data_IF_901025515520
#
_entry.id   IF_901025515520
#
_cell.length_a   1.000
_cell.length_b   1.000
_cell.length_c   1.000
_cell.angle_alpha   90.00
_cell.angle_beta   90.00
_cell.angle_gamma   90.00
#
_symmetry.space_group_name_H-M   'P 1'
#
loop_
_entity.id
_entity.type
_entity.pdbx_description
1 polymer ?
#
# COMPACT_ATOMS: atom_id res chain seq x y z
N UNK A 1 15.20 16.66 0.87
CA UNK A 1 14.79 16.01 -0.28
C UNK A 1 13.81 15.46 -0.72
N UNK A 2 12.56 15.87 -1.71
CA UNK A 2 11.47 14.90 -2.27
C UNK A 2 11.54 13.82 -2.46
N UNK A 3 11.03 12.62 -1.83
CA UNK A 3 11.46 11.24 -2.95
C UNK A 3 9.80 10.22 -2.40
N UNK A 4 10.07 9.27 -3.72
CA UNK A 4 9.32 8.32 -3.18
C UNK A 4 9.20 7.83 -2.05
N UNK A 5 7.64 6.80 -1.61
CA UNK A 5 7.78 5.68 -0.87
C UNK A 5 6.68 4.90 -1.24
N UNK A 6 6.96 3.77 -1.58
CA UNK A 6 6.75 2.73 -1.23
C UNK A 6 6.76 1.22 -0.47
N UNK A 7 6.36 0.90 -0.34
CA UNK A 7 6.04 -0.32 1.16
C UNK A 7 5.57 -1.56 0.68
N UNK A 8 5.96 -2.70 1.19
CA UNK A 8 4.79 -3.78 1.35
C UNK A 8 4.88 -4.56 2.10
N UNK A 9 4.33 -5.02 2.60
CA UNK A 9 3.39 -5.72 3.97
C UNK A 9 3.00 -6.98 3.81
N UNK A 10 3.59 -8.09 4.03
CA UNK A 10 2.95 -9.23 3.62
C UNK A 10 1.83 -9.86 5.05
N UNK A 11 0.80 -10.48 4.59
CA UNK A 11 0.18 -10.90 5.28
C UNK A 11 -0.26 -12.12 5.55
N UNK A 12 -0.63 -12.92 6.22
CA UNK A 12 -1.00 -14.26 6.09
C UNK A 12 -2.59 -13.84 6.70
N UNK A 13 -3.39 -15.03 6.88
CA UNK A 13 -5.08 -15.25 6.58
C UNK A 13 -5.39 -14.58 7.96
N UNK A 14 -5.08 -14.44 9.28
CA UNK A 14 -4.76 -13.87 10.73
C UNK A 14 -5.02 -12.34 10.99
N UNK A 15 -3.93 -11.95 9.59
CA UNK A 15 -3.28 -10.22 10.07
C UNK A 15 -5.12 -9.76 8.86
N UNK A 16 -5.60 -10.41 8.21
CA UNK A 16 -6.48 -9.35 7.12
C UNK A 16 -7.44 -8.88 7.68
N UNK A 17 -8.44 -9.27 8.42
CA UNK A 17 -9.28 -8.58 9.25
C UNK A 17 -8.53 -7.32 9.97
N UNK A 18 -7.43 -7.30 10.65
CA UNK A 18 -6.66 -6.41 11.16
C UNK A 18 -6.56 -5.45 10.29
N UNK A 19 -5.97 -5.58 8.60
CA UNK A 19 -5.33 -4.46 7.66
C UNK A 19 -6.83 -3.71 7.30
N UNK A 20 -7.79 -4.75 7.16
CA UNK A 20 -8.99 -4.12 6.42
C UNK A 20 -9.74 -2.78 7.83
N UNK A 21 -9.64 -3.79 9.02
CA UNK A 21 -10.34 -2.16 9.94
C UNK A 21 -9.57 -1.32 9.76
N UNK A 22 -8.18 -1.40 9.94
CA UNK A 22 -7.39 0.26 9.95
C UNK A 22 -7.45 0.57 8.40
N UNK A 23 -7.48 0.11 7.71
CA UNK A 23 -7.61 0.68 6.59
C UNK A 23 -9.33 1.72 6.20
N UNK A 24 -10.10 0.74 6.14
CA UNK A 24 -11.02 1.12 5.91
C UNK A 24 -12.02 1.72 7.15
N UNK A 25 -11.17 2.25 8.54
CA UNK A 25 -11.73 2.98 9.46
C UNK A 25 -12.57 2.23 10.44
N UNK A 26 -12.34 1.12 10.72
CA UNK A 26 -13.46 0.73 10.87
C UNK A 26 -13.68 -0.33 12.47
N UNK A 27 -12.51 1.29 13.28
CA UNK A 27 -12.50 0.83 14.95
C UNK A 27 -13.26 2.51 15.26
N UNK A 28 -13.61 2.16 16.43
CA UNK A 28 -13.77 3.26 17.60
C UNK A 28 -12.48 4.55 18.12
N UNK A 29 -11.50 3.69 18.34
CA UNK A 29 -10.38 4.01 18.70
C UNK A 29 -9.06 3.60 18.33
N UNK A 30 -8.19 4.10 17.97
CA UNK A 30 -6.85 3.51 17.43
C UNK A 30 -5.15 3.92 18.13
N UNK A 31 -5.76 3.38 19.33
CA UNK A 31 -4.20 3.43 20.41
C UNK A 31 -3.39 3.16 20.25
N UNK A 32 -3.00 2.68 18.82
CA UNK A 32 -1.64 1.95 18.64
C UNK A 32 -1.00 2.99 17.44
N UNK A 33 -2.21 4.10 16.93
CA UNK A 33 -1.41 5.43 15.58
C UNK A 33 -2.54 6.51 16.49
N UNK A 34 -2.04 7.11 17.24
CA UNK A 34 -2.27 8.31 18.13
C UNK A 34 -2.41 9.68 16.78
N UNK A 35 -1.70 9.22 15.89
CA UNK A 35 -2.02 10.75 14.85
C UNK A 35 -3.25 10.35 13.79
N UNK A 36 -3.76 9.42 14.10
CA UNK A 36 -5.22 9.53 13.74
C UNK A 36 -5.86 10.30 14.12
N UNK A 37 -6.63 11.35 13.55
CA UNK A 37 -7.85 12.71 13.60
C UNK A 37 -8.62 12.17 12.90
N UNK A 38 -9.80 11.43 14.12
CA UNK A 38 -11.35 11.27 13.63
C UNK A 38 -12.00 12.19 13.21
N UNK A 39 -11.71 13.48 13.19
CA UNK A 39 -12.37 14.25 13.21
C UNK A 39 -11.85 14.89 11.43
N UNK A 40 -11.26 14.60 11.22
CA UNK A 40 -10.23 14.59 9.45
C UNK A 40 -10.89 12.74 8.80
N UNK A 41 -11.27 11.68 9.09
CA UNK A 41 -11.72 10.71 8.51
C UNK A 41 -12.60 11.02 7.68
N UNK A 42 -13.21 11.86 7.44
CA UNK A 42 -14.29 12.20 6.56
C UNK A 42 -13.69 12.77 5.56
N UNK A 43 -12.63 13.47 5.37
CA UNK A 43 -11.97 13.41 4.10
C UNK A 43 -11.09 12.15 3.62
N UNK A 44 -11.23 11.23 4.45
CA UNK A 44 -10.38 9.88 3.17
C UNK A 44 -11.09 9.86 2.09
N UNK A 45 -10.53 8.92 1.22
CA UNK A 45 -10.95 8.45 0.37
C UNK A 45 -10.81 7.33 -0.47
N UNK A 46 -11.49 6.86 -1.27
CA UNK A 46 -11.48 5.34 -1.93
C UNK A 46 -10.36 5.74 -3.85
N UNK A 47 -9.86 5.58 -4.38
CA UNK A 47 -9.49 5.16 -5.43
C UNK A 47 -9.63 4.25 -6.41
N UNK A 48 -9.89 3.00 -5.21
CA UNK A 48 -10.55 1.60 -5.81
C UNK A 48 -11.38 1.11 -4.65
N UNK A 49 -12.57 1.46 -4.77
CA UNK A 49 -13.47 0.71 -3.44
C UNK A 49 -13.12 0.06 -2.91
N UNK A 50 -13.43 -0.10 -1.67
CA UNK A 50 -13.03 -1.72 -0.80
C UNK A 50 -14.39 -2.79 -1.50
N UNK A 51 -14.70 -3.98 -1.22
CA UNK A 51 -15.45 -4.46 -1.47
C UNK A 51 -16.70 -4.44 -0.62
N UNK A 52 -18.49 -4.59 -0.86
CA UNK A 52 -19.30 -4.46 -0.01
C UNK A 52 -19.28 -5.50 0.97
N UNK A 53 -18.13 -6.10 1.01
CA UNK A 53 -18.12 -7.35 2.35
C UNK A 53 -16.74 -7.36 2.88
N UNK A 54 -15.85 -8.13 3.79
CA UNK A 54 -14.88 -8.03 3.95
C UNK A 54 -13.67 -8.32 3.05
N UNK A 55 -12.16 -7.61 3.35
CA UNK A 55 -11.01 -8.13 2.02
C UNK A 55 -11.38 -9.98 2.64
N UNK A 56 -11.39 -10.63 3.42
CA UNK A 56 -11.86 -11.90 3.18
C UNK A 56 -12.17 -13.03 2.84
N UNK A 57 -13.28 -12.53 2.61
CA UNK A 57 -14.19 -13.05 1.55
C UNK A 57 -13.81 -12.79 -0.47
N UNK A 58 -13.63 -11.53 0.08
CA UNK A 58 -12.43 -11.46 -1.57
C UNK A 58 -11.59 -12.01 -1.95
N UNK A 59 -10.51 -12.14 -0.83
CA UNK A 59 -9.77 -13.06 -1.32
C UNK A 59 -9.90 -14.33 -1.69
N UNK A 60 -10.87 -15.40 -0.42
CA UNK A 60 -11.32 -16.08 -0.88
C UNK A 60 -12.20 -16.35 -2.65
N UNK A 61 -12.83 -15.38 -3.03
CA UNK A 61 -13.41 -15.50 -4.61
C UNK A 61 -12.24 -15.10 -5.54
N UNK A 62 -11.31 -14.20 -5.27
CA UNK A 62 -10.03 -14.53 -6.09
C UNK A 62 -9.44 -15.68 -6.00
N UNK A 63 -8.68 -16.35 -4.82
CA UNK A 63 -8.51 -17.78 -5.25
C UNK A 63 -9.27 -18.87 -5.67
N UNK A 64 -10.86 -18.78 -5.09
CA UNK A 64 -11.19 -19.64 -6.36
C UNK A 64 -11.65 -19.41 -7.75
N UNK A 65 -11.50 -18.33 -8.13
CA UNK A 65 -11.75 -17.53 -9.30
C UNK A 65 -10.39 -18.24 -10.20
N UNK A 66 -9.19 -18.14 -9.67
CA UNK A 66 -7.83 -18.45 -9.90
C UNK A 66 -7.50 -19.90 -10.15
N UNK A 67 -8.21 -20.75 -9.37
CA UNK A 67 -7.79 -22.27 -9.13
C UNK A 67 -6.84 -22.35 -7.86
N UNK A 68 -6.33 -21.28 -7.00
CA UNK A 68 -5.14 -21.28 -6.12
C UNK A 68 -5.05 -22.50 -5.32
N UNK A 69 -3.74 -23.18 -5.49
CA UNK A 69 -3.50 -23.50 -4.22
C UNK A 69 -2.67 -23.22 -3.13
N UNK A 70 -3.56 -23.25 -1.81
CA UNK A 70 -3.35 -22.44 -0.67
C UNK A 70 -2.80 -23.53 0.65
N UNK A 71 -1.82 -23.01 1.02
CA UNK A 71 -1.13 -23.50 2.37
C UNK A 71 -1.97 -22.71 3.90
N UNK A 72 -1.72 -23.28 4.89
CA UNK A 72 -2.00 -23.01 6.40
C UNK A 72 -1.42 -21.19 6.18
N UNK A 73 0.48 -21.61 5.87
CA UNK A 73 0.66 -20.57 6.06
C UNK A 73 1.10 -19.34 4.73
N UNK A 74 0.23 -19.87 3.53
CA UNK A 74 0.10 -18.93 2.29
C UNK A 74 0.32 -17.38 2.70
N UNK A 75 1.10 -16.14 2.13
CA UNK A 75 0.40 -14.82 1.94
C UNK A 75 -0.62 -14.27 1.31
N UNK A 76 -1.49 -14.04 1.78
CA UNK A 76 -2.77 -14.03 1.42
C UNK A 76 -3.40 -12.81 0.58
N UNK A 77 -2.74 -11.68 1.76
CA UNK A 77 -3.23 -9.93 1.08
C UNK A 77 -1.20 -9.64 1.40
N UNK A 78 -1.06 -8.95 0.16
CA UNK A 78 0.02 -7.76 0.69
C UNK A 78 -0.94 -6.26 0.82
N UNK A 79 -0.27 -5.93 1.57
CA UNK A 79 -0.69 -4.67 1.99
C UNK A 79 0.49 -3.44 1.01
N UNK A 80 0.26 -2.55 1.10
CA UNK A 80 1.38 -1.90 0.00
C UNK A 80 1.26 0.24 0.54
N UNK A 81 1.70 0.96 0.86
CA UNK A 81 1.65 1.91 1.73
C UNK A 81 2.47 2.75 0.73
N UNK A 82 1.74 3.66 0.02
CA UNK A 82 2.31 4.72 -1.06
C UNK A 82 2.48 6.31 -0.46
N UNK A 83 2.92 6.77 -0.67
CA UNK A 83 3.07 8.21 -0.11
C UNK A 83 4.74 9.09 -0.66
N UNK A 84 4.93 9.92 -0.79
CA UNK A 84 6.19 10.74 -0.78
C UNK A 84 6.62 11.28 0.69
N UNK A 85 7.66 12.15 0.40
CA UNK A 85 8.07 12.61 1.41
C UNK A 85 7.52 13.88 2.31
N UNK A 86 7.41 14.00 3.66
CA UNK A 86 5.95 14.66 4.01
C UNK A 86 6.23 16.87 3.40
N UNK A 87 7.66 16.88 2.92
CA UNK A 87 8.28 18.45 2.46
C UNK A 87 7.01 18.56 1.04
N UNK A 88 7.20 17.27 0.16
CA UNK A 88 6.42 16.91 -0.80
C UNK A 88 5.00 16.85 -0.97
N UNK A 89 4.26 15.94 -0.16
CA UNK A 89 3.14 16.47 -0.01
C UNK A 89 2.51 17.61 0.49
N UNK A 90 3.00 18.16 1.56
CA UNK A 90 2.92 19.51 2.07
C UNK A 90 2.76 20.77 1.13
N UNK A 91 3.05 20.40 0.04
CA UNK A 91 3.49 21.63 -1.51
C UNK A 91 2.17 21.03 -2.03
N UNK A 92 1.27 20.21 -2.26
CA UNK A 92 0.79 19.43 -3.25
C UNK A 92 -0.84 20.46 -2.78
N UNK A 93 -1.18 20.83 -3.74
CA UNK A 93 -2.86 21.04 -3.66
C UNK A 93 -3.71 20.18 -3.19
N UNK A 94 -4.82 20.00 -3.24
CA UNK A 94 -5.77 18.72 -2.78
C UNK A 94 -5.92 17.83 -4.24
N UNK A 95 -6.00 18.83 -5.35
CA UNK A 95 -6.43 18.13 -6.63
C UNK A 95 -4.94 17.31 -6.75
N UNK A 96 -3.73 17.59 -6.66
CA UNK A 96 -2.57 17.24 -7.18
C UNK A 96 -2.08 16.19 -6.30
N UNK A 97 -2.66 15.69 -5.31
CA UNK A 97 -2.84 14.99 -4.18
C UNK A 97 -3.06 13.78 -4.55
N UNK A 98 -4.65 14.08 -4.83
CA UNK A 98 -5.39 13.13 -5.91
C UNK A 98 -4.92 12.40 -7.10
N UNK A 99 -4.04 13.28 -7.90
CA UNK A 99 -3.49 13.04 -9.43
C UNK A 99 -2.14 11.87 -8.76
N UNK A 100 -1.87 12.21 -7.64
CA UNK A 100 -0.81 11.77 -7.46
C UNK A 100 -1.08 10.04 -6.61
N UNK A 101 -1.83 10.25 -5.89
CA UNK A 101 -2.20 8.75 -5.94
C UNK A 101 -3.37 8.05 -6.72
N UNK A 102 -3.91 8.68 -7.58
CA UNK A 102 -4.24 7.75 -8.71
C UNK A 102 -3.63 7.25 -9.71
N UNK A 103 -2.01 8.17 -10.05
CA UNK A 103 -1.50 7.77 -10.84
C UNK A 103 -0.38 6.38 -9.94
N UNK A 104 -0.30 7.04 -8.76
CA UNK A 104 0.40 5.63 -8.17
C UNK A 104 -0.55 4.10 -8.45
N UNK A 105 -1.96 4.66 -8.51
CA UNK A 105 -2.89 3.11 -8.66
C UNK A 105 -2.55 2.98 -9.86
N UNK A 106 -2.74 3.46 -11.13
CA UNK A 106 -2.37 3.03 -12.16
C UNK A 106 -0.64 2.40 -12.39
N UNK A 107 0.36 2.67 -11.84
CA UNK A 107 1.59 1.59 -11.51
C UNK A 107 0.88 0.50 -11.28
N UNK A 108 0.59 0.42 -9.90
CA UNK A 108 -0.38 -0.68 -9.28
C UNK A 108 -0.55 -1.63 -10.25
N UNK A 109 -2.01 -0.93 -11.37
CA UNK A 109 -2.42 -1.75 -11.95
C UNK A 109 -1.28 -2.46 -12.93
N UNK A 110 -0.66 -1.61 -13.41
CA UNK A 110 -0.15 -2.48 -14.61
C UNK A 110 0.98 -3.29 -14.22
N UNK A 111 1.11 -3.59 -12.72
CA UNK A 111 2.26 -4.17 -12.36
C UNK A 111 1.71 -5.89 -11.42
N UNK A 112 0.93 -5.35 -11.00
CA UNK A 112 -0.07 -6.50 -10.23
C UNK A 112 -1.29 -7.57 -11.02
N UNK A 113 -1.70 -6.11 -12.00
CA UNK A 113 -3.05 -6.57 -12.62
C UNK A 113 -4.72 -6.11 -11.54
N UNK A 114 -5.50 -5.05 -12.15
CA UNK A 114 -6.65 -4.68 -11.36
C UNK A 114 -7.33 -5.48 -10.70
N UNK A 115 -7.77 -6.60 -11.40
CA UNK A 115 -8.64 -7.52 -11.22
C UNK A 115 -8.14 -8.20 -9.51
N UNK A 116 -6.92 -8.47 -9.63
CA UNK A 116 -6.40 -8.53 -8.08
C UNK A 116 -5.94 -7.47 -6.61
N UNK A 117 -6.48 -6.31 -7.24
CA UNK A 117 -6.55 -4.90 -6.14
C UNK A 117 -7.71 -5.53 -5.78
N UNK A 118 -8.20 -5.34 -4.07
CA UNK A 118 -9.10 -4.99 -3.08
C UNK A 118 -9.79 -3.87 -2.88
N UNK A 119 -8.93 -2.91 -2.71
CA UNK A 119 -8.64 -2.03 -1.99
C UNK A 119 -7.46 -0.63 -2.20
N UNK A 120 -7.98 0.77 -2.47
CA UNK A 120 -6.56 1.81 -2.64
C UNK A 120 -7.36 2.64 -2.00
N UNK A 121 -7.29 2.60 -0.66
CA UNK A 121 -7.97 4.16 0.03
C UNK A 121 -7.01 5.27 0.62
N UNK A 122 -6.97 6.47 0.18
CA UNK A 122 -6.20 7.30 1.02
C UNK A 122 -6.68 7.90 2.34
N UNK A 123 -5.38 7.79 3.28
CA UNK A 123 -6.00 8.52 4.37
C UNK A 123 -5.71 9.96 4.30
N UNK A 124 -6.11 10.57 4.89
CA UNK A 124 -5.90 12.40 5.10
C UNK A 124 -6.01 13.18 6.27
N UNK A 125 -6.76 11.62 7.47
CA UNK A 125 -6.79 12.16 8.76
C UNK A 125 -5.44 11.62 9.43
N UNK A 126 -4.50 11.43 8.89
CA UNK A 126 -3.12 11.56 9.33
C UNK A 126 -2.22 12.34 9.16
N UNK A 127 -0.71 12.70 9.66
CA UNK A 127 0.03 13.59 9.71
C UNK A 127 0.49 14.02 8.06
N UNK A 128 0.66 12.70 7.87
CA UNK A 128 1.22 12.99 6.25
C UNK A 128 0.21 12.08 4.86
N UNK A 129 -0.61 12.66 4.02
CA UNK A 129 -1.38 11.89 3.27
C UNK A 129 -0.63 10.31 2.81
N UNK A 130 -0.96 9.36 3.02
CA UNK A 130 -0.75 8.44 2.25
C UNK A 130 -1.99 7.20 1.65
N UNK A 131 -1.67 6.18 1.22
CA UNK A 131 -2.32 5.23 0.72
C UNK A 131 -2.18 4.17 0.86
N UNK A 132 -2.88 3.50 1.22
CA UNK A 132 -3.29 1.54 1.48
C UNK A 132 -4.11 1.00 0.16
N UNK A 133 -2.95 0.53 -0.11
CA UNK A 133 -3.63 -0.79 -1.19
C UNK A 133 -3.41 -1.68 -1.08
N UNK A 134 -4.19 -2.46 -0.87
CA UNK A 134 -4.93 -3.95 -0.63
C UNK A 134 -5.01 -5.08 -2.30
N UNK A 135 -4.07 -5.90 -2.01
CA UNK A 135 -4.10 -6.91 -3.43
C UNK A 135 -3.85 -8.33 -2.63
N UNK A 136 -4.44 -9.42 -3.89
CA UNK A 136 -4.23 -11.01 -3.03
C UNK A 136 -3.28 -10.86 -4.50
N UNK A 137 -2.04 -11.41 -3.61
CA UNK A 137 -0.70 -11.95 -4.53
C UNK A 137 -0.53 -12.87 -5.36
N UNK A 138 -2.04 -12.84 -6.38
CA UNK A 138 -1.96 -13.79 -7.10
C UNK A 138 -0.94 -13.10 -8.50
N UNK A 139 -0.07 -14.23 -8.83
CA UNK A 139 0.92 -13.72 -9.96
C UNK A 139 -0.21 -13.96 -11.65
N UNK A 140 1.14 -13.89 -12.63
CA UNK A 140 0.41 -13.97 -14.16
C UNK A 140 0.13 -14.90 -14.52
N UNK A 141 0.54 -16.33 -13.66
CA UNK A 141 0.41 -17.87 -13.58
C UNK A 141 -1.02 -18.22 -13.22
N UNK A 142 -1.99 -17.29 -12.34
CA UNK A 142 -2.60 -17.54 -11.59
C UNK A 142 -2.70 -17.97 -10.41
N UNK A 143 -1.25 -17.93 -9.87
CA UNK A 143 -0.45 -18.64 -8.65
C UNK A 143 -0.49 -17.44 -7.30
N UNK A 144 -0.90 -18.15 -6.54
CA UNK A 144 -1.44 -17.45 -4.79
C UNK A 144 0.25 -17.51 -4.86
N UNK A 145 1.81 -16.69 -4.92
CA UNK A 145 2.80 -16.34 -4.69
C UNK A 145 3.45 -14.68 -4.33
N UNK A 146 3.62 -14.32 -3.31
CA UNK A 146 3.74 -12.82 -2.86
C UNK A 146 5.56 -13.15 -2.92
N UNK A 147 6.30 -14.08 -3.30
CA UNK A 147 7.54 -13.72 -3.46
C UNK A 147 7.53 -14.05 -5.23
N UNK A 148 6.91 -14.84 -6.19
CA UNK A 148 7.04 -14.58 -7.38
C UNK A 148 6.56 -12.95 -7.62
N UNK A 149 6.00 -12.21 -6.97
CA UNK A 149 5.47 -10.88 -7.42
C UNK A 149 6.36 -9.94 -6.80
N UNK A 150 7.05 -10.15 -5.73
CA UNK A 150 8.11 -8.87 -4.87
C UNK A 150 9.34 -9.64 -4.86
N UNK A 151 9.41 -10.55 -5.28
CA UNK A 151 11.14 -11.40 -5.11
C UNK A 151 11.87 -11.33 -3.93
N UNK A 152 12.94 -11.06 -3.74
CA UNK A 152 13.75 -10.71 -2.96
C UNK A 152 14.24 -9.16 -2.78
N UNK A 153 15.41 -8.76 -1.72
CA UNK A 153 15.78 -7.83 -1.38
C UNK A 153 16.02 -6.44 -2.55
N UNK A 154 16.83 -7.28 -3.85
CA UNK A 154 17.03 -6.65 -4.79
C UNK A 154 15.87 -6.72 -5.84
N UNK A 155 15.11 -7.19 -6.07
CA UNK A 155 13.55 -7.01 -6.65
C UNK A 155 12.80 -5.81 -5.68
N UNK A 156 12.57 -6.17 -4.70
CA UNK A 156 12.18 -4.86 -4.14
C UNK A 156 13.04 -3.33 -3.97
N UNK A 157 14.45 -3.51 -4.09
CA UNK A 157 15.12 -1.98 -4.88
C UNK A 157 14.73 -1.58 -6.40
N UNK A 158 14.40 -2.98 -7.09
CA UNK A 158 13.85 -2.53 -8.75
C UNK A 158 12.50 -2.09 -8.90
N UNK A 159 11.43 -2.41 -7.71
CA UNK A 159 10.05 -2.41 -7.57
C UNK A 159 9.99 -0.69 -7.06
N UNK A 160 11.18 0.11 -6.37
CA UNK A 160 11.29 1.53 -5.81
C UNK A 160 11.96 2.42 -7.26
N UNK A 161 12.88 1.72 -7.93
CA UNK A 161 13.47 2.30 -9.20
C UNK A 161 12.17 2.49 -10.37
N UNK A 162 11.66 1.55 -10.70
CA UNK A 162 10.55 1.32 -10.99
C UNK A 162 9.37 2.69 -11.17
N UNK A 163 9.00 2.74 -9.61
CA UNK A 163 7.75 3.48 -9.37
C UNK A 163 8.16 4.56 -9.01
N UNK A 164 9.77 5.16 -8.48
CA UNK A 164 10.17 6.08 -8.76
C UNK A 164 10.14 6.91 -10.66
N UNK A 165 10.50 6.06 -11.30
CA UNK A 165 10.97 6.24 -12.61
C UNK A 165 9.57 6.96 -13.19
N UNK A 166 8.81 6.07 -12.65
CA UNK A 166 6.83 6.28 -13.59
C UNK A 166 6.48 7.52 -12.69
N UNK A 167 6.76 7.85 -11.81
CA UNK A 167 6.08 8.95 -10.86
C UNK A 167 6.89 10.65 -10.98
N UNK A 168 8.07 10.38 -11.38
CA UNK A 168 9.35 10.75 -11.67
C UNK A 168 9.10 11.69 -13.08
N UNK A 169 8.74 10.83 -14.04
CA UNK A 169 8.03 11.40 -14.99
C UNK A 169 6.88 12.57 -15.51
N UNK A 170 5.98 12.66 -14.05
CA UNK A 170 5.00 13.99 -13.52
C UNK A 170 5.69 14.80 -12.53
N UNK A 171 6.58 14.03 -11.69
CA UNK A 171 7.03 15.70 -10.74
C UNK A 171 8.82 14.93 -10.52
N UNK A 172 9.20 15.98 -11.73
CA UNK A 172 10.74 16.00 -11.84
C UNK A 172 11.88 16.43 -10.79
N UNK A 173 10.78 17.19 -9.86
CA UNK A 173 11.35 16.99 -8.42
C UNK A 173 11.80 15.97 -7.25
N UNK A 174 10.74 15.14 -7.92
CA UNK A 174 11.04 13.71 -6.84
C UNK A 174 12.23 12.99 -7.19
N UNK A 175 12.82 12.39 -6.22
CA UNK A 175 13.81 11.65 -6.18
C UNK A 175 13.82 9.95 -5.63
N UNK A 176 14.78 9.43 -5.99
CA UNK A 176 15.02 7.73 -5.78
C UNK A 176 14.89 7.64 -4.50
N UNK A 177 14.08 7.36 -3.27
CA UNK A 177 15.10 7.14 -2.05
C UNK A 177 16.08 6.34 -1.98
N UNK A 178 17.10 6.35 -0.62
CA UNK A 178 17.98 5.79 -0.52
C UNK A 178 17.84 4.36 -0.34
N UNK A 179 18.55 3.42 -0.44
CA UNK A 179 18.07 2.14 -0.43
C UNK A 179 18.59 1.93 1.15
N UNK A 180 17.83 1.27 1.65
CA UNK A 180 18.18 0.56 3.25
C UNK A 180 19.90 0.10 3.15
N UNK A 181 20.19 -0.45 1.76
CA UNK A 181 21.81 -1.42 1.60
C UNK A 181 22.87 -0.15 1.98
N UNK A 182 22.58 1.02 1.50
CA UNK A 182 22.86 2.64 1.47
C UNK A 182 23.32 2.96 2.79
N UNK A 183 22.00 3.25 3.23
CA UNK A 183 21.62 3.93 4.47
C UNK A 183 22.09 2.90 5.80
N UNK A 184 21.95 1.36 5.85
CA UNK A 184 21.93 0.64 6.87
C UNK A 184 21.15 0.68 7.92
N UNK A 185 19.88 1.47 7.89
CA UNK A 185 18.76 1.65 8.17
C UNK A 185 17.93 0.19 8.45
N UNK A 186 17.46 0.11 9.73
CA UNK A 186 17.04 -0.39 10.53
C UNK A 186 15.14 -0.16 10.57
N UNK A 187 14.15 -1.41 9.83
CA UNK A 187 13.09 -1.15 10.14
C UNK A 187 12.97 -1.04 12.05
N UNK A 188 12.38 0.49 12.06
CA UNK A 188 11.94 0.54 13.51
C UNK A 188 10.39 0.58 13.32
N UNK A 189 9.55 -0.12 14.23
CA UNK A 189 8.17 -0.31 14.38
C UNK A 189 7.70 1.05 14.82
N UNK A 190 6.36 1.63 13.85
CA UNK A 190 6.08 2.88 13.98
C UNK A 190 5.37 3.40 15.45
N UNK A 191 5.49 2.46 16.68
CA UNK A 191 5.24 2.96 17.92
C UNK A 191 6.47 3.12 18.88
N UNK A 192 7.55 2.46 18.30
CA UNK A 192 8.66 3.20 18.81
C UNK A 192 9.26 4.53 17.90
N UNK A 193 8.82 4.48 16.54
CA UNK A 193 9.31 5.78 15.91
C UNK A 193 8.52 7.10 16.62
N UNK A 194 7.26 7.12 16.70
CA UNK A 194 6.34 7.67 17.43
C UNK A 194 6.51 8.55 19.03
N UNK A 195 7.53 7.77 19.38
CA UNK A 195 7.43 7.80 20.68
C UNK A 195 8.94 9.30 21.10
#
# INVERSE_FOLDING_TARGET
MPYTILRFKKDKGGAIAGCERHNERKKDAYKSNPDIDITRTKYNYHIIQAPKYTYGRKIKELIKKYECKTRKDSIRLVETLITASPEFMSKLSEEEKREYFERATEFMKSEIGEDRIISAVVHMDEKTPHMHLAFCPINQDGKLSAKSILGNQKSLSEWQTRYYEFMHERWSELERGQSAQVTKRKHIPTWLFKM
#
